data_IF_783617499671
#
_entry.id   IF_783617499671
#
_cell.length_a   1.000
_cell.length_b   1.000
_cell.length_c   1.000
_cell.angle_alpha   90.00
_cell.angle_beta   90.00
_cell.angle_gamma   90.00
#
_symmetry.space_group_name_H-M   'P 1'
#
loop_
_entity.id
_entity.type
_entity.pdbx_description
1 polymer ?
#
# COMPACT_ATOMS: atom_id res chain seq x y z
N UNK A 1 -4.94 0.31 -17.42
CA UNK A 1 -5.19 1.10 -16.19
C UNK A 1 -4.89 0.17 -15.03
N UNK A 2 -4.14 0.65 -14.01
CA UNK A 2 -3.28 -0.10 -12.94
C UNK A 2 -4.61 0.38 -11.79
N UNK A 3 -4.99 -1.12 -10.92
CA UNK A 3 -5.90 -1.24 -9.97
C UNK A 3 -5.15 -1.38 -8.76
N UNK A 4 -4.97 -0.50 -7.79
CA UNK A 4 -4.38 -1.71 -6.72
C UNK A 4 -5.06 -2.69 -5.96
N UNK A 5 -4.64 -3.92 -5.45
CA UNK A 5 -5.44 -4.67 -4.88
C UNK A 5 -5.29 -4.59 -3.61
N UNK A 6 -6.24 -3.32 -3.02
CA UNK A 6 -5.78 -3.06 -1.56
C UNK A 6 -6.47 -4.19 -0.76
N UNK A 7 -7.30 -4.52 -1.47
CA UNK A 7 -8.42 -5.77 -0.12
C UNK A 7 -7.81 -6.88 -0.07
N UNK A 8 -6.96 -7.66 -1.02
CA UNK A 8 -6.26 -8.67 -1.26
C UNK A 8 -4.92 -8.08 -0.01
N UNK A 9 -4.53 -7.31 -0.32
CA UNK A 9 -2.73 -6.80 0.61
C UNK A 9 -3.72 -6.75 2.02
N UNK A 10 -4.62 -5.81 2.69
CA UNK A 10 -5.39 -5.70 3.38
C UNK A 10 -5.44 -8.03 4.22
N UNK A 11 -5.89 -8.43 2.98
CA UNK A 11 -6.78 -9.60 3.86
C UNK A 11 -5.40 -10.57 4.19
N UNK A 12 -4.41 -10.35 3.29
CA UNK A 12 -3.03 -11.00 3.41
C UNK A 12 -2.29 -10.69 4.86
N UNK A 13 -2.11 -9.50 5.06
CA UNK A 13 -1.65 -8.79 6.39
C UNK A 13 -2.73 -9.61 7.42
N UNK A 14 -3.20 -9.20 7.60
CA UNK A 14 -4.58 -9.31 8.27
C UNK A 14 -4.55 -10.81 8.69
N UNK A 15 -4.78 -11.91 8.04
CA UNK A 15 -5.07 -13.13 8.33
C UNK A 15 -4.07 -13.76 7.18
N UNK A 16 -2.95 -13.86 7.13
CA UNK A 16 -2.16 -14.67 6.58
C UNK A 16 -0.91 -14.22 7.02
N UNK A 17 -0.53 -12.92 6.98
CA UNK A 17 1.02 -12.79 7.66
C UNK A 17 0.71 -12.36 9.67
N UNK A 18 -0.92 -12.68 9.86
CA UNK A 18 -0.37 -12.57 11.43
C UNK A 18 -0.50 -11.35 11.59
N UNK A 19 -0.91 -10.39 11.28
CA UNK A 19 -0.89 -8.82 11.89
C UNK A 19 -1.72 -8.67 12.76
N UNK A 20 -3.33 -9.42 12.68
CA UNK A 20 -4.46 -9.61 13.06
C UNK A 20 -3.86 -9.93 14.68
N UNK A 21 -3.51 -10.67 15.22
CA UNK A 21 -3.11 -10.94 16.83
C UNK A 21 -2.08 -10.37 16.86
N UNK A 22 -1.05 -9.34 16.23
CA UNK A 22 0.29 -8.78 16.83
C UNK A 22 -0.37 -7.68 17.21
N UNK A 23 -1.58 -7.21 16.00
CA UNK A 23 -2.65 -5.66 16.44
C UNK A 23 -3.08 -5.82 17.83
N UNK A 24 -3.64 -6.86 18.06
CA UNK A 24 -4.53 -7.11 19.61
C UNK A 24 -2.96 -7.66 20.40
N UNK A 25 -2.23 -7.78 20.61
CA UNK A 25 -1.11 -8.07 21.03
C UNK A 25 -0.52 -6.71 21.92
N UNK A 26 -0.70 -5.37 20.83
CA UNK A 26 -0.40 -4.53 21.15
C UNK A 26 1.48 -4.41 20.95
N UNK A 27 1.42 -4.99 19.32
CA UNK A 27 2.75 -5.06 19.31
C UNK A 27 3.62 -3.87 18.30
N UNK A 28 2.47 -3.27 18.05
CA UNK A 28 2.65 -2.00 17.06
C UNK A 28 2.48 -0.74 17.65
N UNK A 29 2.59 -0.57 19.02
CA UNK A 29 2.02 0.82 19.48
C UNK A 29 0.52 0.94 19.51
N UNK A 30 0.29 2.22 18.90
CA UNK A 30 -1.08 3.10 18.51
C UNK A 30 -2.08 2.65 17.21
N UNK A 31 -0.75 1.62 16.39
CA UNK A 31 -1.09 0.72 15.14
C UNK A 31 -2.50 0.28 15.39
N UNK A 32 -3.68 0.72 14.76
CA UNK A 32 -5.40 0.02 14.86
C UNK A 32 -5.37 -0.76 13.64
N UNK A 33 -6.27 -1.31 13.51
CA UNK A 33 -6.64 -2.32 12.32
C UNK A 33 -7.42 -1.48 11.00
N UNK A 34 -8.02 -0.12 11.86
CA UNK A 34 -8.73 1.02 11.41
C UNK A 34 -7.46 1.65 10.58
N UNK A 35 -6.87 2.21 11.23
CA UNK A 35 -5.16 3.06 10.66
C UNK A 35 -5.14 2.07 9.40
N UNK A 36 -4.69 0.50 9.68
CA UNK A 36 -3.72 -0.32 8.39
C UNK A 36 -5.05 -0.21 7.39
N UNK A 37 -6.02 0.24 7.59
CA UNK A 37 -7.37 0.19 6.39
C UNK A 37 -7.11 1.68 5.74
N UNK A 38 -7.13 2.46 6.37
CA UNK A 38 -6.97 3.74 5.49
C UNK A 38 -5.90 3.75 5.50
N UNK A 39 -4.54 3.95 5.66
CA UNK A 39 -2.82 3.47 5.22
C UNK A 39 -2.77 2.95 3.78
N UNK A 40 -3.57 1.52 3.88
CA UNK A 40 -3.63 0.64 2.49
C UNK A 40 -4.53 1.68 1.10
N UNK A 41 -5.57 1.82 1.99
CA UNK A 41 -6.58 2.71 0.74
C UNK A 41 -5.99 3.60 0.26
N UNK A 42 -5.34 4.82 0.88
CA UNK A 42 -4.63 6.16 0.32
C UNK A 42 -3.52 5.83 0.06
N UNK A 43 -2.87 4.36 0.02
CA UNK A 43 -1.54 4.51 -1.02
C UNK A 43 -1.63 3.57 -1.94
N UNK A 44 -3.37 3.16 -2.00
CA UNK A 44 -3.74 2.38 -3.31
C UNK A 44 -4.40 3.37 -4.41
N UNK A 45 -5.03 4.76 -3.69
CA UNK A 45 -5.21 5.66 -4.44
C UNK A 45 -4.11 6.57 -4.88
N UNK A 46 -3.30 6.74 -4.39
CA UNK A 46 -1.32 7.25 -4.39
C UNK A 46 -0.76 6.89 -5.58
N UNK A 47 -0.80 5.36 -5.49
CA UNK A 47 -0.27 4.58 -6.54
C UNK A 47 -0.95 4.53 -7.85
N UNK A 48 -2.79 5.01 -7.71
CA UNK A 48 -3.39 4.55 -8.79
C UNK A 48 -3.55 6.01 -9.67
N UNK A 49 -3.67 7.43 -8.88
CA UNK A 49 -3.39 8.44 -9.10
C UNK A 49 -2.12 8.99 -9.97
N UNK A 50 -1.49 9.13 -8.78
CA UNK A 50 -0.56 9.42 -8.80
C UNK A 50 0.60 9.22 -9.56
N UNK A 51 1.36 7.72 -8.79
CA UNK A 51 2.98 6.75 -9.57
C UNK A 51 2.18 6.25 -10.77
N UNK A 52 1.17 5.39 -11.18
CA UNK A 52 0.61 5.15 -12.62
C UNK A 52 1.09 5.93 -13.41
N UNK A 53 0.36 6.70 -13.72
CA UNK A 53 0.58 7.83 -14.52
C UNK A 53 1.45 7.84 -15.49
N UNK A 54 2.93 8.03 -14.71
CA UNK A 54 3.91 8.24 -14.53
C UNK A 54 4.48 7.11 -14.98
N UNK A 55 4.48 5.63 -15.42
CA UNK A 55 5.42 4.70 -15.70
C UNK A 55 5.80 4.49 -17.44
N UNK A 56 4.75 5.44 -18.40
CA UNK A 56 4.98 5.48 -19.55
C UNK A 56 6.44 6.37 -19.78
N UNK A 57 6.24 7.96 -18.91
CA UNK A 57 7.17 8.83 -18.99
C UNK A 57 8.53 8.34 -18.46
N UNK A 58 8.48 7.31 -17.58
CA UNK A 58 9.68 7.17 -16.92
C UNK A 58 10.45 6.18 -17.69
N UNK A 59 9.46 5.49 -19.18
CA UNK A 59 10.03 4.16 -19.46
C UNK A 59 10.74 5.09 -20.93
N UNK A 60 9.80 5.97 -21.20
CA UNK A 60 10.50 6.75 -22.05
C UNK A 60 11.40 7.60 -22.54
N UNK A 61 11.86 8.32 -21.18
CA UNK A 61 12.44 9.14 -20.73
C UNK A 61 14.09 9.35 -19.83
N UNK A 62 14.05 7.77 -19.19
CA UNK A 62 14.65 7.47 -18.23
C UNK A 62 15.74 8.76 -17.57
N UNK A 63 16.68 8.15 -16.95
CA UNK A 63 17.62 9.52 -15.89
C UNK A 63 18.82 9.71 -16.58
N UNK A 64 18.81 11.09 -16.62
CA UNK A 64 20.09 11.17 -16.68
C UNK A 64 21.36 11.60 -16.18
N UNK A 65 22.38 11.15 -16.15
CA UNK A 65 23.62 11.48 -15.02
C UNK A 65 24.33 12.91 -15.40
N UNK A 66 24.20 13.66 -14.66
CA UNK A 66 24.89 14.69 -14.79
C UNK A 66 26.41 14.91 -14.27
#
# INVERSE_FOLDING_TARGET
MYRAPVEEIAFTLKYVAGLKPALAAGSFCELGEDLVDAILAEAGRFATEEVAPLYKIGDELGAVLS
#
